data_IF_002014192622
#
_entry.id   IF_002014192622
#
_cell.length_a   1.000
_cell.length_b   1.000
_cell.length_c   1.000
_cell.angle_alpha   90.00
_cell.angle_beta   90.00
_cell.angle_gamma   90.00
#
_symmetry.space_group_name_H-M   'P 1'
#
loop_
_entity.id
_entity.type
_entity.pdbx_description
1 polymer ?
#
# COMPACT_ATOMS: atom_id res chain seq x y z
N UNK A 1 -70.80 25.34 -25.54
CA UNK A 1 -70.88 26.11 -26.42
C UNK A 1 -69.81 27.03 -27.16
N UNK A 2 -69.69 26.73 -28.43
CA UNK A 2 -69.03 27.46 -29.44
C UNK A 2 -66.86 27.76 -29.09
N UNK A 3 -66.10 27.91 -29.96
CA UNK A 3 -66.24 27.22 -31.70
C UNK A 3 -64.91 28.38 -31.98
N UNK A 4 -64.00 27.03 -32.40
CA UNK A 4 -63.41 26.67 -33.95
C UNK A 4 -63.70 27.87 -34.69
N UNK A 5 -62.19 28.93 -34.75
CA UNK A 5 -61.43 29.25 -36.56
C UNK A 5 -60.14 29.64 -36.25
N UNK A 6 -59.33 28.87 -37.00
CA UNK A 6 -58.94 29.09 -38.72
C UNK A 6 -58.44 30.43 -39.05
N UNK A 7 -57.62 30.19 -39.33
CA UNK A 7 -57.12 30.82 -41.00
C UNK A 7 -55.88 30.70 -41.23
N UNK A 8 -55.37 29.83 -42.34
CA UNK A 8 -55.52 29.46 -43.36
C UNK A 8 -54.44 31.13 -44.07
N UNK A 9 -53.56 31.06 -45.29
CA UNK A 9 -52.58 29.69 -46.40
C UNK A 9 -51.82 30.42 -46.74
N UNK A 10 -51.06 30.07 -47.19
CA UNK A 10 -50.05 30.14 -48.75
C UNK A 10 -48.61 31.14 -48.76
N UNK A 11 -47.95 30.96 -49.01
CA UNK A 11 -46.77 31.03 -50.36
C UNK A 11 -46.17 30.09 -50.62
N UNK A 12 -45.85 29.52 -51.61
CA UNK A 12 -44.99 28.48 -52.00
C UNK A 12 -44.18 28.62 -53.23
N UNK A 13 -42.88 28.76 -53.34
CA UNK A 13 -41.51 28.60 -54.05
C UNK A 13 -40.91 27.61 -53.86
N UNK A 14 -40.91 26.77 -54.44
CA UNK A 14 -39.53 25.81 -55.29
C UNK A 14 -38.59 26.15 -55.50
N UNK A 15 -36.86 25.90 -55.03
CA UNK A 15 -35.95 25.09 -55.84
C UNK A 15 -35.48 23.82 -55.49
N UNK A 16 -35.51 22.93 -57.22
CA UNK A 16 -35.03 21.76 -57.12
C UNK A 16 -33.50 21.54 -57.05
N UNK A 17 -32.71 21.10 -56.37
CA UNK A 17 -31.45 19.76 -56.67
C UNK A 17 -30.02 20.68 -56.18
N UNK A 18 -29.06 19.78 -55.99
CA UNK A 18 -27.81 20.17 -55.76
C UNK A 18 -27.17 19.19 -54.78
N UNK A 19 -27.15 17.61 -55.46
CA UNK A 19 -26.27 16.52 -54.59
C UNK A 19 -25.18 16.89 -54.87
N UNK A 20 -24.19 17.11 -53.60
CA UNK A 20 -22.75 17.43 -53.39
C UNK A 20 -22.59 17.02 -52.48
N UNK A 21 -21.78 15.54 -52.19
CA UNK A 21 -21.44 14.66 -51.14
C UNK A 21 -20.23 15.73 -50.48
N UNK A 22 -20.51 16.11 -49.25
CA UNK A 22 -19.30 16.57 -48.32
C UNK A 22 -19.36 16.12 -47.26
N UNK A 23 -18.78 14.82 -46.76
CA UNK A 23 -18.33 14.53 -45.34
C UNK A 23 -18.52 15.55 -44.55
N UNK A 24 -19.10 15.42 -43.88
CA UNK A 24 -18.31 16.35 -42.03
C UNK A 24 -17.54 15.45 -41.74
N UNK A 25 -16.01 16.20 -42.36
CA UNK A 25 -14.92 15.45 -41.48
C UNK A 25 -15.69 16.53 -40.14
N UNK A 26 -15.62 15.21 -39.09
CA UNK A 26 -15.43 15.43 -37.69
C UNK A 26 -14.26 16.05 -37.23
N UNK A 27 -13.74 17.08 -37.60
CA UNK A 27 -12.42 17.41 -36.78
C UNK A 27 -12.65 17.31 -35.16
N UNK A 28 -12.47 16.25 -34.56
CA UNK A 28 -11.68 15.74 -33.40
C UNK A 28 -10.77 16.44 -33.07
N UNK A 29 -10.97 18.12 -33.15
CA UNK A 29 -9.82 18.89 -32.35
C UNK A 29 -10.40 18.21 -31.16
N UNK A 30 -8.76 17.69 -30.53
CA UNK A 30 -8.93 17.31 -29.40
C UNK A 30 -9.02 18.29 -28.69
N UNK A 31 -9.87 18.43 -27.63
CA UNK A 31 -10.02 19.47 -26.18
C UNK A 31 -9.10 19.14 -25.25
N UNK A 32 -7.48 19.23 -25.68
CA UNK A 32 -6.22 19.17 -24.82
C UNK A 32 -5.97 20.35 -24.48
N UNK A 33 -7.27 20.73 -23.44
CA UNK A 33 -7.23 21.93 -22.14
C UNK A 33 -5.37 21.85 -22.75
N UNK A 34 -5.20 23.93 -22.64
CA UNK A 34 -3.50 24.37 -22.98
C UNK A 34 -2.57 23.60 -21.74
N UNK A 35 -1.62 22.89 -22.20
CA UNK A 35 -0.57 22.51 -21.03
C UNK A 35 -0.24 23.79 -20.14
N UNK A 36 -0.34 23.71 -18.83
CA UNK A 36 -0.32 24.36 -17.92
C UNK A 36 1.22 24.37 -17.81
N UNK A 37 1.69 25.13 -18.22
CA UNK A 37 3.59 25.50 -18.19
C UNK A 37 4.20 26.37 -16.86
N UNK A 38 4.53 25.95 -15.93
CA UNK A 38 5.03 26.64 -14.65
C UNK A 38 6.82 27.13 -15.13
N UNK A 39 7.23 25.87 -15.67
CA UNK A 39 8.83 26.18 -15.90
C UNK A 39 9.04 25.76 -17.42
N UNK A 40 10.30 25.81 -18.07
CA UNK A 40 10.98 24.77 -18.44
C UNK A 40 11.53 23.41 -18.09
N UNK A 41 11.01 22.08 -18.34
CA UNK A 41 11.78 21.16 -17.88
C UNK A 41 12.90 21.26 -17.88
N UNK A 42 14.45 20.86 -17.16
CA UNK A 42 15.44 21.11 -16.87
C UNK A 42 16.02 19.96 -16.65
N UNK A 43 15.02 18.62 -16.62
CA UNK A 43 15.99 17.51 -16.71
C UNK A 43 16.78 16.68 -18.14
N UNK A 44 17.78 16.34 -18.03
CA UNK A 44 18.02 16.12 -19.66
C UNK A 44 17.93 14.58 -20.16
N UNK A 45 17.68 14.82 -21.23
CA UNK A 45 16.74 13.54 -22.12
C UNK A 45 14.90 13.49 -21.71
N UNK A 46 14.42 14.45 -21.22
CA UNK A 46 13.06 14.56 -20.75
C UNK A 46 12.19 15.65 -21.03
N UNK A 47 11.56 15.13 -21.35
CA UNK A 47 10.32 15.99 -22.62
C UNK A 47 8.93 15.90 -21.73
N UNK A 48 8.13 17.46 -21.98
CA UNK A 48 6.78 17.05 -21.29
C UNK A 48 5.85 15.85 -21.31
N UNK A 49 5.58 15.31 -22.12
CA UNK A 49 5.32 13.85 -22.99
C UNK A 49 5.41 13.03 -22.10
N UNK A 50 6.68 13.37 -21.50
CA UNK A 50 7.88 11.88 -20.71
C UNK A 50 6.97 11.76 -19.22
N UNK A 51 6.00 12.81 -19.19
CA UNK A 51 5.37 12.95 -17.86
C UNK A 51 4.06 12.34 -17.59
N UNK A 52 3.98 11.96 -18.75
CA UNK A 52 2.28 11.48 -19.19
C UNK A 52 2.61 9.80 -19.62
N UNK A 53 1.23 9.16 -19.09
CA UNK A 53 1.18 7.92 -19.31
C UNK A 53 1.29 7.53 -20.74
N UNK A 54 0.58 8.09 -21.11
CA UNK A 54 -0.09 8.15 -23.00
C UNK A 54 1.66 8.40 -23.95
N UNK A 55 2.38 8.55 -23.37
CA UNK A 55 3.77 8.36 -24.31
C UNK A 55 3.98 7.43 -24.26
N UNK A 56 4.29 6.97 -23.18
CA UNK A 56 5.12 5.23 -22.69
C UNK A 56 4.15 4.19 -23.15
N UNK A 57 3.03 4.36 -22.98
CA UNK A 57 1.90 3.91 -23.78
C UNK A 57 1.89 3.57 -25.47
N UNK A 58 1.92 4.42 -25.95
CA UNK A 58 2.23 5.01 -27.65
C UNK A 58 3.08 3.98 -27.94
N UNK A 59 4.78 4.12 -26.75
CA UNK A 59 5.61 3.52 -27.19
C UNK A 59 5.94 2.02 -27.00
N UNK A 60 5.13 1.95 -26.18
CA UNK A 60 5.04 -0.04 -25.42
C UNK A 60 4.63 -0.99 -26.44
N UNK A 61 5.14 -1.90 -26.84
CA UNK A 61 4.51 -3.26 -27.36
C UNK A 61 4.15 -4.12 -26.34
N UNK A 62 2.86 -4.65 -27.27
CA UNK A 62 2.15 -5.69 -26.51
C UNK A 62 1.52 -5.11 -24.71
N UNK A 63 0.89 -3.86 -24.85
CA UNK A 63 1.01 -3.25 -23.89
C UNK A 63 -0.31 -4.01 -23.10
N UNK A 64 -1.28 -4.51 -23.46
CA UNK A 64 -2.58 -5.51 -22.81
C UNK A 64 -2.50 -6.83 -22.69
N UNK A 65 -1.16 -7.59 -23.06
CA UNK A 65 -1.10 -8.52 -22.93
C UNK A 65 -0.39 -9.30 -21.78
N UNK A 66 -1.41 -10.07 -21.21
CA UNK A 66 -1.24 -11.13 -19.74
C UNK A 66 0.54 -11.66 -19.60
N UNK A 67 1.19 -10.68 -19.13
CA UNK A 67 2.63 -11.24 -18.87
C UNK A 67 2.38 -12.55 -17.78
N UNK A 68 2.14 -12.59 -16.54
CA UNK A 68 1.21 -13.76 -15.56
C UNK A 68 -0.11 -14.16 -15.49
N UNK A 69 -0.51 -15.22 -15.93
CA UNK A 69 -1.94 -15.52 -14.87
C UNK A 69 -1.79 -15.76 -13.94
N UNK A 70 -3.32 -15.40 -13.33
CA UNK A 70 -3.30 -15.61 -11.83
C UNK A 70 -2.42 -16.98 -11.06
N UNK A 71 -3.14 -18.29 -11.85
CA UNK A 71 -2.20 -19.11 -11.34
C UNK A 71 -0.48 -18.80 -11.57
N UNK A 72 -0.51 -18.82 -12.37
CA UNK A 72 1.14 -18.37 -12.58
C UNK A 72 1.79 -17.49 -11.52
N UNK A 73 1.42 -16.36 -11.20
CA UNK A 73 1.69 -15.52 -10.50
C UNK A 73 1.43 -15.77 -8.99
N UNK A 74 0.91 -16.62 -8.67
CA UNK A 74 0.45 -17.82 -7.53
C UNK A 74 2.11 -19.11 -7.60
N UNK A 75 2.21 -19.22 -8.68
CA UNK A 75 3.20 -20.55 -8.73
C UNK A 75 4.93 -19.44 -8.86
N UNK A 76 5.10 -18.40 -9.13
CA UNK A 76 5.97 -17.21 -9.08
C UNK A 76 6.18 -17.32 -7.48
N UNK A 77 4.98 -16.37 -6.59
CA UNK A 77 5.07 -16.25 -5.24
C UNK A 77 5.30 -17.35 -4.49
N UNK A 78 5.18 -18.55 -4.97
CA UNK A 78 5.44 -19.77 -3.71
C UNK A 78 6.53 -20.30 -4.40
N UNK A 79 7.26 -20.33 -5.82
CA UNK A 79 8.53 -20.21 -5.96
C UNK A 79 9.54 -19.16 -5.37
N UNK A 80 9.25 -18.16 -5.09
CA UNK A 80 9.41 -17.19 -4.60
C UNK A 80 10.24 -17.23 -3.04
N UNK A 81 9.24 -17.75 -1.84
CA UNK A 81 9.49 -18.16 -0.87
C UNK A 81 9.86 -19.38 -0.73
N UNK A 82 10.57 -20.17 -1.77
CA UNK A 82 11.07 -21.49 -1.89
C UNK A 82 12.70 -21.57 -2.18
N UNK A 83 13.02 -20.05 -2.64
CA UNK A 83 14.32 -19.63 -3.56
C UNK A 83 14.77 -18.34 -3.11
N UNK A 84 13.95 -17.74 -2.97
CA UNK A 84 14.67 -16.37 -1.90
C UNK A 84 14.61 -16.23 -0.49
N UNK A 85 15.57 -16.65 0.55
CA UNK A 85 15.92 -16.53 1.78
C UNK A 85 15.17 -14.92 2.50
N UNK A 86 14.99 -14.07 1.67
CA UNK A 86 14.60 -12.74 2.06
C UNK A 86 12.84 -12.83 2.39
N UNK A 87 12.24 -13.68 1.76
CA UNK A 87 11.16 -14.30 1.58
C UNK A 87 10.29 -15.17 2.47
N UNK A 88 9.51 -14.74 3.55
CA UNK A 88 9.11 -16.29 4.07
C UNK A 88 7.44 -16.21 4.05
N UNK A 89 6.96 -17.71 3.83
CA UNK A 89 5.33 -17.65 3.85
C UNK A 89 5.00 -17.55 5.23
N UNK A 90 4.67 -17.30 5.84
CA UNK A 90 3.86 -17.10 7.02
C UNK A 90 2.68 -18.13 7.39
N UNK A 91 2.14 -18.88 5.97
CA UNK A 91 0.94 -20.02 6.66
C UNK A 91 2.01 -21.01 7.25
N UNK A 92 3.18 -21.17 6.42
CA UNK A 92 4.47 -22.35 7.11
C UNK A 92 5.46 -22.32 7.62
N UNK A 93 5.01 -20.84 8.02
CA UNK A 93 6.31 -20.44 9.44
C UNK A 93 5.94 -21.05 10.68
N UNK A 94 7.18 -22.20 11.30
CA UNK A 94 7.03 -22.89 12.43
C UNK A 94 6.66 -22.27 13.26
N UNK A 95 5.65 -23.24 14.21
CA UNK A 95 5.03 -22.61 15.61
C UNK A 95 6.17 -22.10 16.70
N UNK A 96 7.63 -22.71 16.31
CA UNK A 96 8.28 -21.73 17.56
C UNK A 96 9.45 -21.94 16.57
N UNK A 97 10.89 -21.09 17.20
CA UNK A 97 11.94 -20.43 16.64
C UNK A 97 12.92 -20.99 17.80
N UNK A 98 14.00 -21.39 17.84
CA UNK A 98 15.02 -21.83 18.89
C UNK A 98 15.70 -20.26 19.04
N UNK A 99 15.78 -20.41 20.88
CA UNK A 99 16.55 -18.55 21.23
C UNK A 99 17.56 -17.97 20.74
N UNK A 100 18.48 -18.72 20.37
CA UNK A 100 19.59 -18.68 19.55
C UNK A 100 19.74 -17.87 18.39
N UNK A 101 18.59 -18.65 17.47
CA UNK A 101 18.33 -17.92 16.21
C UNK A 101 17.85 -17.11 16.15
N UNK A 102 16.65 -16.46 17.20
CA UNK A 102 16.33 -15.48 17.01
C UNK A 102 16.98 -14.28 17.81
N UNK A 103 18.02 -14.66 18.67
CA UNK A 103 19.10 -13.91 19.40
C UNK A 103 20.31 -12.60 17.97
N UNK A 104 20.61 -14.04 17.47
CA UNK A 104 21.41 -13.89 16.67
C UNK A 104 20.41 -12.86 15.52
N UNK A 105 19.12 -13.11 15.59
CA UNK A 105 18.48 -12.55 13.80
C UNK A 105 18.07 -10.60 15.05
N UNK A 106 17.79 -10.49 15.91
CA UNK A 106 17.69 -9.34 16.98
C UNK A 106 19.31 -8.74 16.88
N UNK A 107 20.28 -8.93 16.81
CA UNK A 107 21.23 -8.80 16.90
C UNK A 107 22.18 -8.12 15.72
N UNK A 108 21.93 -8.90 14.42
CA UNK A 108 22.00 -8.49 13.10
C UNK A 108 21.02 -7.18 12.75
N UNK A 109 20.10 -7.08 13.25
CA UNK A 109 18.98 -6.19 12.71
C UNK A 109 19.53 -4.76 14.01
N UNK A 110 19.94 -5.26 15.21
CA UNK A 110 20.04 -4.07 15.75
C UNK A 110 21.82 -4.12 15.68
N UNK A 111 22.60 -4.43 15.27
CA UNK A 111 23.97 -3.86 15.14
C UNK A 111 24.21 -2.09 15.18
N UNK A 112 25.00 -1.82 16.32
CA UNK A 112 25.77 -0.66 16.22
C UNK A 112 26.36 -0.61 14.81
N UNK A 113 25.67 0.91 14.47
CA UNK A 113 26.24 1.57 13.26
C UNK A 113 27.81 1.92 13.33
N UNK A 114 28.45 1.69 12.37
CA UNK A 114 30.53 1.77 12.35
C UNK A 114 30.51 3.48 12.15
N UNK A 115 29.64 3.66 11.35
CA UNK A 115 29.86 5.18 11.29
C UNK A 115 28.98 6.08 12.30
N UNK A 116 29.35 7.25 12.41
CA UNK A 116 29.35 7.87 13.29
C UNK A 116 27.04 8.69 12.85
N UNK A 117 26.25 8.96 14.03
CA UNK A 117 24.70 8.95 14.04
C UNK A 117 24.33 10.04 14.40
N UNK A 118 23.26 11.16 14.22
CA UNK A 118 23.28 12.48 14.72
C UNK A 118 21.46 11.89 14.96
N UNK A 119 21.06 12.50 16.11
CA UNK A 119 19.97 12.33 16.80
C UNK A 119 19.79 14.03 17.38
N UNK A 120 18.55 14.64 16.35
CA UNK A 120 18.55 15.92 16.60
C UNK A 120 19.67 16.73 16.15
N UNK A 121 20.22 16.78 15.52
CA UNK A 121 21.97 17.58 15.18
C UNK A 121 23.04 17.38 16.21
N UNK A 122 22.76 16.28 16.99
CA UNK A 122 23.89 15.74 17.81
C UNK A 122 24.39 14.16 17.65
N UNK A 123 25.90 14.09 18.05
CA UNK A 123 26.20 12.83 17.87
C UNK A 123 25.57 11.67 18.66
N UNK A 124 25.11 11.03 18.61
CA UNK A 124 24.46 9.94 18.92
C UNK A 124 25.33 9.26 20.15
N UNK A 125 25.20 8.82 21.46
CA UNK A 125 25.90 9.44 23.19
C UNK A 125 26.39 7.77 22.68
N UNK A 126 27.37 6.53 23.24
CA UNK A 126 27.31 5.63 24.00
C UNK A 126 26.00 5.03 25.06
N UNK A 127 25.80 6.05 25.50
CA UNK A 127 24.58 5.75 26.53
C UNK A 127 23.19 5.51 26.13
N UNK A 128 23.19 6.23 24.53
CA UNK A 128 22.11 5.99 24.18
C UNK A 128 21.90 4.66 23.60
N UNK A 129 23.09 4.42 22.85
CA UNK A 129 23.08 3.13 22.49
C UNK A 129 22.92 1.59 23.15
N UNK A 130 23.52 1.75 24.22
CA UNK A 130 23.18 1.07 25.85
C UNK A 130 22.04 0.88 25.82
N UNK A 131 21.57 2.01 26.25
CA UNK A 131 20.13 2.15 26.37
C UNK A 131 19.29 1.41 25.35
N UNK A 132 19.38 1.65 23.94
CA UNK A 132 19.07 1.11 23.16
C UNK A 132 18.84 -0.34 22.93
N UNK A 133 20.16 -1.20 23.18
CA UNK A 133 20.72 -2.47 23.50
C UNK A 133 19.91 -2.75 24.68
N UNK A 134 19.98 -2.58 26.12
CA UNK A 134 19.22 -3.14 26.94
C UNK A 134 17.74 -3.20 26.73
N UNK A 135 16.90 -1.94 25.79
CA UNK A 135 15.79 -2.21 25.39
C UNK A 135 14.99 -3.78 24.34
N UNK A 136 16.33 -4.12 23.97
CA UNK A 136 16.18 -5.36 22.91
C UNK A 136 15.66 -6.50 23.95
N UNK A 137 16.03 -6.89 25.19
CA UNK A 137 15.68 -7.38 26.19
C UNK A 137 16.33 -9.14 25.75
N UNK A 138 17.39 -9.44 25.34
CA UNK A 138 17.97 -10.70 24.71
C UNK A 138 18.54 -11.55 25.83
N UNK A 139 18.46 -10.96 27.10
CA UNK A 139 18.49 -11.87 28.16
C UNK A 139 17.26 -12.51 28.51
N UNK A 140 16.34 -12.21 28.24
CA UNK A 140 14.89 -13.11 28.57
C UNK A 140 14.72 -13.48 26.78
N UNK A 141 15.43 -13.64 26.02
CA UNK A 141 14.73 -14.90 25.29
C UNK A 141 14.90 -16.23 25.55
N UNK A 142 14.28 -17.05 25.68
CA UNK A 142 13.86 -18.64 25.89
C UNK A 142 14.48 -19.09 24.92
N UNK A 143 14.81 -20.29 25.37
CA UNK A 143 15.91 -21.24 24.40
C UNK A 143 14.63 -22.11 23.50
N UNK A 144 13.29 -21.82 23.84
CA UNK A 144 12.35 -21.70 22.52
C UNK A 144 11.35 -20.73 22.73
N UNK A 145 11.12 -20.20 21.79
CA UNK A 145 10.26 -19.16 21.76
C UNK A 145 9.02 -19.39 20.68
N UNK A 146 7.90 -19.13 20.74
CA UNK A 146 6.89 -19.41 20.57
C UNK A 146 6.46 -18.61 19.97
N UNK A 147 6.16 -19.08 18.60
CA UNK A 147 5.43 -17.65 17.81
C UNK A 147 3.89 -17.52 17.55
N UNK A 148 3.82 -16.28 17.72
CA UNK A 148 2.47 -15.53 17.81
C UNK A 148 2.47 -14.88 16.43
N UNK A 149 1.03 -15.39 16.03
CA UNK A 149 0.53 -14.61 15.29
C UNK A 149 -0.39 -12.98 15.13
N UNK A 150 0.20 -12.23 14.57
CA UNK A 150 -0.54 -11.17 14.67
C UNK A 150 -0.66 -9.94 12.83
N UNK A 151 -1.63 -9.16 13.15
CA UNK A 151 -1.86 -8.08 11.88
C UNK A 151 -1.66 -7.25 12.29
N UNK A 152 -1.03 -5.96 11.13
CA UNK A 152 -1.07 -4.67 11.63
C UNK A 152 -2.16 -4.08 11.15
N UNK A 153 -2.70 -3.05 12.00
CA UNK A 153 -4.10 -2.17 11.85
C UNK A 153 -4.00 -1.01 11.38
N UNK A 154 -3.02 -0.19 11.15
CA UNK A 154 -2.26 0.91 10.36
C UNK A 154 -1.17 0.85 10.29
N UNK A 155 -0.82 1.78 9.21
CA UNK A 155 0.38 1.96 8.40
C UNK A 155 1.49 2.26 9.42
N UNK A 156 2.72 1.21 9.18
CA UNK A 156 3.62 1.44 10.82
C UNK A 156 4.86 1.24 10.43
N UNK A 157 6.23 1.51 10.83
CA UNK A 157 7.03 1.33 10.55
C UNK A 157 8.45 0.45 11.35
N UNK A 158 8.60 -0.61 10.68
CA UNK A 158 9.93 -1.60 10.95
C UNK A 158 11.39 -0.86 11.27
N UNK A 159 11.98 -1.07 12.65
CA UNK A 159 12.82 -0.02 12.58
C UNK A 159 14.13 -1.35 13.13
N UNK A 160 15.21 -0.75 13.21
CA UNK A 160 16.29 -1.37 13.57
C UNK A 160 16.37 -1.55 15.04
N UNK A 161 16.32 -0.63 15.85
CA UNK A 161 16.24 -0.89 17.68
C UNK A 161 14.59 -0.29 17.59
N UNK A 162 14.42 -0.53 19.21
CA UNK A 162 13.01 -0.21 19.64
C UNK A 162 13.08 1.19 19.82
N UNK A 163 12.56 1.74 18.82
CA UNK A 163 12.99 3.53 19.41
C UNK A 163 12.45 4.39 18.36
N UNK A 164 11.33 5.33 18.70
CA UNK A 164 10.85 5.96 17.43
C UNK A 164 11.60 7.23 16.99
N UNK A 165 12.74 7.30 17.88
CA UNK A 165 14.04 8.73 17.44
C UNK A 165 14.66 7.81 16.15
N UNK A 166 14.61 9.22 15.34
CA UNK A 166 14.86 8.97 14.10
C UNK A 166 16.59 9.36 13.91
N UNK A 167 17.62 8.70 13.22
CA UNK A 167 19.08 8.91 13.48
C UNK A 167 19.55 9.18 12.04
N UNK A 168 20.04 10.55 12.06
CA UNK A 168 20.70 9.91 10.42
C UNK A 168 22.38 9.99 10.14
N UNK A 169 22.55 10.49 8.86
CA UNK A 169 24.05 10.17 9.22
C UNK A 169 25.20 11.44 8.53
N UNK A 170 24.40 12.83 9.01
CA UNK A 170 24.61 14.20 9.29
C UNK A 170 24.04 15.00 10.08
N UNK A 171 24.40 15.92 10.27
CA UNK A 171 23.76 16.82 11.56
C UNK A 171 22.25 17.42 11.03
N UNK A 172 22.34 17.75 10.00
CA UNK A 172 21.38 18.67 9.43
C UNK A 172 20.37 17.63 8.52
N UNK A 173 20.44 16.32 8.73
CA UNK A 173 19.83 15.36 7.58
C UNK A 173 18.18 15.23 8.62
N UNK A 174 17.31 15.32 7.83
CA UNK A 174 15.84 14.99 7.93
C UNK A 174 15.27 13.89 7.24
N UNK A 175 16.06 13.60 5.60
CA UNK A 175 15.14 12.72 4.48
C UNK A 175 15.93 11.32 4.76
N UNK A 176 16.90 10.78 5.49
CA UNK A 176 17.32 9.58 5.68
C UNK A 176 17.52 8.61 7.15
N UNK A 177 16.57 8.48 7.48
CA UNK A 177 16.58 7.31 9.23
C UNK A 177 17.23 6.56 8.65
N UNK A 178 18.59 6.45 9.84
CA UNK A 178 19.44 5.04 9.35
C UNK A 178 18.21 4.51 10.36
N UNK A 179 17.42 4.37 11.14
CA UNK A 179 17.08 3.48 12.22
C UNK A 179 15.82 2.73 11.45
N UNK A 180 15.09 3.50 10.64
CA UNK A 180 14.05 2.56 9.86
C UNK A 180 13.95 1.26 8.22
N UNK A 181 13.84 0.44 8.57
CA UNK A 181 13.81 -0.48 7.59
C UNK A 181 12.87 -0.14 7.01
N UNK A 182 11.67 -0.04 6.95
CA UNK A 182 10.58 -0.68 6.00
C UNK A 182 9.28 0.43 6.55
N UNK A 183 8.64 0.22 6.05
CA UNK A 183 7.12 0.60 6.16
C UNK A 183 6.37 -0.77 6.10
N UNK A 184 5.27 -0.92 7.05
CA UNK A 184 4.30 -1.77 6.70
C UNK A 184 2.83 -0.82 6.81
N UNK A 185 1.88 -1.75 5.88
CA UNK A 185 0.77 -1.17 5.59
C UNK A 185 -0.92 -1.90 6.82
N UNK A 186 -1.73 -1.18 6.52
CA UNK A 186 -2.72 -2.01 7.31
C UNK A 186 -2.91 -3.52 6.54
N UNK A 187 -3.42 -4.38 7.37
CA UNK A 187 -3.74 -5.98 7.27
C UNK A 187 -2.37 -6.46 6.39
N UNK A 188 -1.53 -6.12 6.98
CA UNK A 188 0.04 -7.21 7.04
C UNK A 188 -0.05 -7.98 7.85
N UNK A 189 0.18 -9.64 7.63
CA UNK A 189 0.31 -10.43 8.52
C UNK A 189 1.58 -10.92 8.82
N UNK A 190 1.96 -10.66 10.17
CA UNK A 190 3.45 -11.27 11.25
C UNK A 190 3.09 -11.98 12.08
N UNK A 191 4.72 -12.73 12.03
CA UNK A 191 4.79 -13.92 13.23
C UNK A 191 5.62 -13.16 13.65
N UNK A 192 4.90 -12.31 15.28
CA UNK A 192 5.47 -12.56 16.30
C UNK A 192 6.97 -13.03 17.17
N UNK A 193 7.68 -12.48 17.25
CA UNK A 193 9.20 -13.67 17.78
C UNK A 193 9.41 -12.93 18.94
N UNK A 194 9.93 -11.78 19.14
CA UNK A 194 10.37 -11.29 20.71
C UNK A 194 9.36 -10.28 21.22
N UNK A 195 9.65 -9.35 21.99
CA UNK A 195 9.23 -8.27 22.40
C UNK A 195 10.31 -7.60 23.71
N UNK A 196 10.38 -5.90 23.71
CA UNK A 196 11.31 -5.04 24.09
C UNK A 196 11.11 -5.32 25.64
N UNK A 197 12.00 -4.68 26.39
CA UNK A 197 11.83 -4.82 27.97
C UNK A 197 10.51 -4.48 28.39
N UNK A 198 10.51 -2.75 27.78
CA UNK A 198 9.32 -2.09 28.04
C UNK A 198 8.02 -2.22 27.73
N UNK A 199 7.81 -3.60 26.43
CA UNK A 199 6.42 -4.08 26.23
C UNK A 199 6.05 -3.28 25.27
N UNK A 200 6.77 -2.07 24.57
CA UNK A 200 6.10 -1.47 23.35
C UNK A 200 6.63 -1.21 22.12
N UNK A 201 7.84 -2.45 21.61
CA UNK A 201 7.48 -3.24 20.16
C UNK A 201 7.87 -4.60 20.01
N UNK A 202 7.59 -4.78 19.33
CA UNK A 202 7.61 -6.45 19.03
C UNK A 202 8.74 -7.06 17.91
N UNK A 203 9.68 -7.77 17.93
CA UNK A 203 10.21 -8.20 16.62
C UNK A 203 9.59 -9.16 15.76
N UNK A 204 9.01 -9.03 14.93
CA UNK A 204 8.54 -9.80 14.02
C UNK A 204 8.96 -9.93 12.75
N UNK A 205 8.48 -10.99 12.23
CA UNK A 205 8.77 -11.55 10.66
C UNK A 205 7.33 -10.94 9.83
N UNK A 206 7.44 -10.13 9.10
CA UNK A 206 6.98 -10.31 7.69
C UNK A 206 6.74 -10.67 6.49
N UNK A 207 6.04 -11.18 5.53
CA UNK A 207 6.81 -11.93 4.23
C UNK A 207 8.10 -11.48 4.02
N UNK A 208 8.58 -10.12 3.91
CA UNK A 208 9.58 -10.00 3.03
C UNK A 208 10.67 -9.01 4.08
N UNK A 209 10.43 -9.37 5.43
CA UNK A 209 11.19 -8.14 6.28
C UNK A 209 11.07 -9.21 7.79
N UNK A 210 11.99 -8.78 8.26
CA UNK A 210 11.93 -9.15 9.94
C UNK A 210 12.91 -8.27 10.85
N UNK A 211 11.89 -7.27 11.62
CA UNK A 211 12.73 -6.15 12.33
C UNK A 211 11.53 -5.44 14.04
N UNK A 212 12.11 -4.58 14.15
CA UNK A 212 11.25 -4.10 15.77
C UNK A 212 9.77 -3.18 14.99
N UNK A 213 8.87 -3.12 15.45
CA UNK A 213 7.49 -2.43 15.19
C UNK A 213 6.88 -2.35 16.14
N UNK A 214 6.00 -0.62 16.52
CA UNK A 214 5.50 -0.42 17.20
C UNK A 214 4.11 -1.84 17.67
N UNK A 215 4.05 -1.91 18.97
CA UNK A 215 3.29 -3.11 19.77
C UNK A 215 2.00 -2.32 19.62
N UNK A 216 1.92 -1.31 19.74
CA UNK A 216 0.04 -0.30 19.44
C UNK A 216 -0.40 -0.71 17.99
N UNK A 217 0.19 -1.05 17.43
CA UNK A 217 -0.11 -0.84 15.86
C UNK A 217 -0.24 -1.92 15.33
N UNK A 218 -0.53 -3.28 16.22
CA UNK A 218 -0.46 -5.08 16.22
C UNK A 218 -1.16 -5.12 16.69
N UNK A 219 -2.28 -6.28 16.06
CA UNK A 219 -3.60 -6.63 16.79
C UNK A 219 -2.94 -8.51 17.10
N UNK A 220 -3.29 -8.93 17.66
CA UNK A 220 -2.23 -10.73 17.56
C UNK A 220 -4.15 -10.95 17.31
N UNK A 221 -3.74 -12.40 17.06
CA UNK A 221 -4.72 -13.45 16.44
C UNK A 221 -4.25 -14.89 16.39
N UNK A 222 -5.33 -16.07 16.23
CA UNK A 222 -5.11 -16.68 15.87
C UNK A 222 -4.15 -17.17 14.48
N UNK A 223 -4.11 -18.11 14.84
CA UNK A 223 -3.28 -19.28 13.32
C UNK A 223 -4.22 -19.06 11.84
N UNK A 224 -5.99 -19.81 12.32
CA UNK A 224 -6.53 -19.65 11.47
C UNK A 224 -7.61 -18.83 11.18
N UNK A 225 -7.73 -17.85 12.13
CA UNK A 225 -8.72 -16.97 11.94
C UNK A 225 -7.70 -15.37 11.17
N UNK A 226 -6.15 -15.48 11.11
CA UNK A 226 -5.53 -14.76 10.32
C UNK A 226 -5.84 -15.02 8.99
N UNK A 227 -5.08 -16.56 8.67
CA UNK A 227 -5.40 -16.60 7.15
C UNK A 227 -7.10 -17.12 6.60
N UNK A 228 -7.81 -16.97 7.06
CA UNK A 228 -9.33 -17.42 7.02
C UNK A 228 -9.75 -15.92 6.65
N UNK A 229 -9.11 -14.78 7.07
CA UNK A 229 -9.40 -13.20 6.53
C UNK A 229 -8.25 -12.79 5.18
N UNK A 230 -7.07 -13.53 5.24
CA UNK A 230 -6.31 -13.36 4.22
C UNK A 230 -6.80 -14.25 2.98
N UNK A 231 -7.19 -15.09 3.02
CA UNK A 231 -7.92 -16.00 2.41
C UNK A 231 -8.85 -15.40 1.53
N UNK A 232 -9.85 -14.90 2.03
CA UNK A 232 -11.17 -14.65 1.91
C UNK A 232 -11.24 -14.25 0.05
N UNK A 233 -12.10 -14.62 -0.36
CA UNK A 233 -12.69 -15.30 -2.31
C UNK A 233 -12.56 -13.70 -2.63
N UNK A 234 -13.40 -12.86 -1.76
CA UNK A 234 -13.87 -11.51 -2.48
C UNK A 234 -12.90 -10.35 -1.60
N UNK A 235 -12.21 -9.35 -2.15
CA UNK A 235 -11.57 -8.57 -1.72
C UNK A 235 -11.14 -7.33 -2.52
N UNK A 236 -10.91 -6.02 -2.26
CA UNK A 236 -10.40 -5.26 -2.51
C UNK A 236 -9.22 -4.96 -2.61
N UNK A 237 -8.62 -4.20 -3.52
CA UNK A 237 -7.25 -4.20 -3.92
C UNK A 237 -7.11 -2.23 -4.49
N UNK A 238 -6.20 -1.96 -2.83
CA UNK A 238 -5.66 -0.50 -3.65
C UNK A 238 -5.40 -0.13 -4.62
N UNK A 239 -5.40 0.51 -5.65
CA UNK A 239 -4.82 0.47 -7.00
C UNK A 239 -4.63 2.26 -7.25
N UNK A 240 -5.15 3.01 -6.05
CA UNK A 240 -4.13 4.62 -6.20
C UNK A 240 -2.88 4.29 -5.59
N UNK A 241 -2.13 5.63 -5.39
CA UNK A 241 -0.91 5.80 -4.56
C UNK A 241 -1.13 5.67 -3.31
N UNK A 242 -2.49 5.55 -2.48
CA UNK A 242 -2.70 6.15 -0.98
C UNK A 242 -4.16 6.43 -1.26
N UNK A 243 -5.01 5.52 -0.61
CA UNK A 243 -6.46 5.85 -0.40
C UNK A 243 -7.28 6.30 0.89
N UNK A 244 -8.12 6.66 1.50
CA UNK A 244 -8.37 6.64 2.83
C UNK A 244 -9.55 6.61 3.13
N UNK A 245 -9.64 5.62 4.38
CA UNK A 245 -11.35 5.27 4.53
C UNK A 245 -11.69 6.60 5.00
N UNK A 246 -13.25 7.01 5.25
CA UNK A 246 -13.73 7.95 5.00
C UNK A 246 -13.17 8.40 6.54
N UNK A 247 -13.72 9.79 6.89
CA UNK A 247 -13.46 10.49 8.25
C UNK A 247 -15.10 9.85 9.02
N UNK A 248 -14.56 9.15 10.45
CA UNK A 248 -15.85 8.67 11.52
C UNK A 248 -15.21 8.62 12.44
N UNK A 249 -16.23 9.36 13.43
CA UNK A 249 -16.00 10.17 14.80
C UNK A 249 -16.35 9.18 15.42
N UNK A 250 -16.88 8.02 15.05
CA UNK A 250 -18.34 6.70 15.75
C UNK A 250 -16.93 5.42 15.82
N UNK A 251 -15.73 5.62 14.81
CA UNK A 251 -14.91 4.47 14.82
C UNK A 251 -13.37 4.80 14.55
N UNK A 252 -12.79 6.05 15.64
CA UNK A 252 -11.34 6.49 15.24
C UNK A 252 -10.54 5.44 15.01
N UNK A 253 -10.04 4.23 15.02
CA UNK A 253 -9.20 3.07 14.73
C UNK A 253 -9.50 3.06 13.27
N UNK A 254 -10.48 2.99 12.78
CA UNK A 254 -10.72 2.65 10.68
C UNK A 254 -10.79 4.06 10.21
N UNK A 255 -11.21 5.42 10.89
CA UNK A 255 -11.06 6.71 10.55
C UNK A 255 -10.22 7.10 9.50
N UNK A 256 -10.56 7.73 8.57
CA UNK A 256 -9.08 8.11 7.82
C UNK A 256 -8.15 6.48 7.55
N UNK A 257 -8.01 5.90 7.91
CA UNK A 257 -7.24 5.12 7.42
C UNK A 257 -6.64 4.91 6.28
N UNK A 258 -5.22 5.19 6.52
CA UNK A 258 -4.53 4.91 5.10
C UNK A 258 -3.98 3.37 4.61
N UNK A 259 -4.93 3.53 3.45
CA UNK A 259 -4.70 1.98 2.79
C UNK A 259 -3.68 2.20 1.35
N UNK A 260 -2.31 2.01 1.68
CA UNK A 260 -1.48 1.92 0.26
C UNK A 260 -1.87 1.29 -0.79
N UNK A 261 -0.96 1.26 -1.95
CA UNK A 261 -1.41 0.65 -3.51
C UNK A 261 -0.91 -1.12 -3.02
N UNK A 262 -1.77 -1.69 -3.31
CA UNK A 262 -1.24 -3.51 -3.08
C UNK A 262 -1.64 -3.65 -1.70
N UNK A 263 -2.85 -2.72 -0.86
CA UNK A 263 -3.43 -3.52 0.30
C UNK A 263 -4.54 -4.10 -0.05
N UNK A 264 -4.30 -5.18 0.36
CA UNK A 264 -5.62 -6.19 0.17
C UNK A 264 -6.36 -6.46 1.39
N UNK A 265 -7.89 -5.62 1.03
CA UNK A 265 -8.66 -5.88 2.30
C UNK A 265 -10.10 -6.40 1.62
N UNK A 266 -10.50 -7.36 2.94
CA UNK A 266 -11.57 -8.87 2.39
C UNK A 266 -12.91 -7.50 2.56
N UNK A 267 -13.96 -7.71 1.16
CA UNK A 267 -15.37 -7.01 1.24
C UNK A 267 -15.66 -7.99 2.54
N UNK A 268 -17.05 -7.41 3.47
CA UNK A 268 -17.94 -7.83 4.32
C UNK A 268 -18.51 -8.71 3.20
N UNK A 269 -19.23 -9.81 3.74
CA UNK A 269 -20.68 -10.80 3.48
C UNK A 269 -21.92 -10.05 3.92
N UNK A 270 -22.56 -9.84 2.99
CA UNK A 270 -23.84 -9.58 2.98
C UNK A 270 -24.50 -9.65 4.46
N UNK A 271 -24.37 -10.55 5.22
CA UNK A 271 -24.93 -10.61 6.40
C UNK A 271 -23.86 -10.06 7.72
N UNK A 272 -22.82 -9.49 7.84
CA UNK A 272 -21.98 -8.67 8.22
C UNK A 272 -22.51 -7.13 8.85
N UNK A 273 -23.32 -6.68 7.51
CA UNK A 273 -23.69 -5.49 7.64
C UNK A 273 -25.04 -5.36 7.56
N UNK A 274 -25.70 -3.82 8.44
CA UNK A 274 -27.28 -3.42 7.78
C UNK A 274 -26.71 -2.32 6.57
N UNK A 275 -27.88 -1.82 6.02
CA UNK A 275 -27.96 -0.53 5.60
C UNK A 275 -27.64 0.44 6.28
N UNK A 276 -27.25 0.82 7.68
CA UNK A 276 -26.97 2.08 8.60
C UNK A 276 -25.82 1.96 8.83
N UNK A 277 -24.37 2.25 8.45
CA UNK A 277 -22.89 1.79 9.30
C UNK A 277 -22.39 3.00 10.03
N UNK A 278 -23.01 3.49 10.97
CA UNK A 278 -22.47 4.18 11.87
C UNK A 278 -23.10 5.60 11.16
N UNK A 279 -24.43 5.79 10.69
CA UNK A 279 -25.28 6.75 10.20
C UNK A 279 -24.87 6.69 8.72
N UNK A 280 -23.92 6.21 8.10
CA UNK A 280 -23.97 6.50 6.68
C UNK A 280 -24.51 5.04 5.84
N UNK A 281 -25.23 5.13 4.29
CA UNK A 281 -26.01 4.42 4.03
C UNK A 281 -24.83 3.91 3.00
N UNK A 282 -24.47 2.44 2.98
CA UNK A 282 -23.15 1.94 1.90
C UNK A 282 -23.69 1.72 0.28
N UNK A 283 -24.78 2.45 0.12
CA UNK A 283 -24.95 2.60 -1.74
C UNK A 283 -24.00 3.06 -2.27
N UNK A 284 -23.03 4.32 -1.96
CA UNK A 284 -21.88 4.77 -2.39
C UNK A 284 -20.42 4.25 -2.11
N UNK A 285 -20.76 2.97 -1.93
CA UNK A 285 -19.17 2.41 -0.86
C UNK A 285 -19.15 1.00 -1.28
N UNK A 286 -17.93 0.19 -0.86
CA UNK A 286 -17.45 -0.58 -0.65
C UNK A 286 -17.37 -1.24 0.72
N UNK A 287 -18.23 -1.67 1.09
CA UNK A 287 -17.94 -2.63 2.69
C UNK A 287 -17.21 -3.44 2.74
N UNK A 288 -16.16 -2.58 3.22
CA UNK A 288 -14.88 -3.76 3.62
C UNK A 288 -15.08 -4.42 5.08
N UNK A 289 -14.19 -4.98 5.68
CA UNK A 289 -13.46 -6.22 7.26
C UNK A 289 -12.18 -5.13 7.19
N UNK A 290 -11.97 -4.74 8.14
CA UNK A 290 -10.90 -3.56 8.23
C UNK A 290 -10.21 -4.16 9.59
N UNK A 291 -8.83 -4.65 9.60
CA UNK A 291 -8.13 -5.17 10.90
C UNK A 291 -8.39 -3.52 12.37
N UNK A 292 -8.29 -4.21 13.44
CA UNK A 292 -8.34 -3.45 14.58
C UNK A 292 -8.45 -3.83 15.54
N UNK A 293 -7.18 -3.20 16.55
CA UNK A 293 -6.68 -3.71 17.77
C UNK A 293 -7.57 -3.45 18.43
N UNK A 294 -8.57 -4.61 19.33
CA UNK A 294 -8.93 -4.24 20.63
C UNK A 294 -8.56 -3.87 21.71
N UNK A 295 -8.90 -3.39 22.58
CA UNK A 295 -8.49 -3.22 24.07
C UNK A 295 -7.28 -4.37 24.87
N UNK A 296 -7.52 -5.23 24.44
CA UNK A 296 -7.02 -6.23 24.93
C UNK A 296 -5.79 -6.97 23.86
N UNK A 297 -5.89 -5.73 23.43
CA UNK A 297 -4.90 -5.87 22.02
C UNK A 297 -4.65 -7.70 21.38
N UNK A 298 -6.15 -8.06 21.09
CA UNK A 298 -6.49 -8.89 20.27
C UNK A 298 -7.19 -8.67 18.97
N UNK A 299 -7.17 -9.17 17.88
CA UNK A 299 -7.78 -8.78 16.18
C UNK A 299 -9.22 -8.67 16.50
N UNK A 300 -10.11 -7.43 16.37
CA UNK A 300 -10.89 -7.27 15.99
C UNK A 300 -11.55 -7.01 14.45
N UNK A 301 -12.30 -7.56 14.14
CA UNK A 301 -12.92 -6.75 12.35
C UNK A 301 -13.85 -5.54 12.40
N UNK A 302 -13.73 -4.44 12.45
CA UNK A 302 -14.50 -3.10 11.70
C UNK A 302 -15.10 -3.64 10.64
N UNK A 303 -16.40 -3.30 10.22
CA UNK A 303 -17.02 -2.86 9.00
C UNK A 303 -16.45 -1.21 8.78
N UNK A 304 -15.33 -1.52 7.53
CA UNK A 304 -15.75 0.09 7.06
C UNK A 304 -15.87 0.38 5.91
N UNK A 305 -16.16 1.25 5.07
CA UNK A 305 -16.79 2.03 4.39
C UNK A 305 -15.58 2.83 3.31
N UNK A 306 -15.09 2.02 2.33
CA UNK A 306 -14.20 3.17 1.24
C UNK A 306 -15.54 3.32 -0.64
N UNK A 307 -15.08 4.65 -0.23
CA UNK A 307 -16.11 5.18 -1.58
C UNK A 307 -15.70 4.89 -3.11
N UNK A 308 -16.99 4.53 -3.63
CA UNK A 308 -16.67 4.06 -4.97
C UNK A 308 -15.79 4.93 -5.80
N UNK A 309 -15.82 6.23 -5.52
CA UNK A 309 -14.62 7.07 -6.49
C UNK A 309 -13.20 7.00 -5.95
N UNK A 310 -12.84 6.24 -4.51
CA UNK A 310 -11.54 6.28 -4.60
C UNK A 310 -10.67 4.65 -5.61
N UNK A 311 -9.63 5.03 -6.24
CA UNK A 311 -8.87 4.65 -6.58
C UNK A 311 -8.47 2.87 -5.99
N UNK A 312 -9.46 1.94 -6.04
CA UNK A 312 -9.34 0.59 -5.62
C UNK A 312 -10.23 -0.40 -6.53
N UNK A 313 -9.85 -1.33 -6.73
CA UNK A 313 -10.20 -2.38 -7.26
C UNK A 313 -10.90 -4.07 -6.76
N UNK A 314 -11.84 -4.48 -7.09
CA UNK A 314 -12.17 -5.82 -6.64
C UNK A 314 -11.56 -7.17 -7.26
N UNK A 315 -10.74 -7.52 -6.72
CA UNK A 315 -9.71 -8.58 -6.73
C UNK A 315 -7.95 -7.59 -7.76
N UNK A 316 -7.47 -8.73 -7.94
CA UNK A 316 -6.12 -7.85 -8.41
C UNK A 316 -6.45 -7.37 -9.95
N UNK A 317 -5.48 -6.24 -10.23
CA UNK A 317 -5.04 -6.12 -11.76
C UNK A 317 -4.62 -7.08 -12.44
N UNK A 318 -5.16 -7.61 -13.81
CA UNK A 318 -4.18 -8.23 -14.83
C UNK A 318 -2.71 -7.80 -14.40
N UNK A 319 -1.79 -8.47 -14.99
CA UNK A 319 -0.20 -8.47 -14.87
C UNK A 319 -0.33 -7.82 -16.66
N UNK A 320 -0.19 -6.37 -16.65
CA UNK A 320 0.30 -6.31 -18.30
C UNK A 320 1.26 -5.22 -17.98
N UNK A 321 1.66 -4.98 -18.72
CA UNK A 321 2.63 -3.33 -19.10
C UNK A 321 1.63 -2.42 -19.26
N UNK A 322 0.61 -2.40 -19.40
CA UNK A 322 -0.05 -1.24 -19.12
C UNK A 322 0.18 -0.74 -18.03
N UNK A 323 -0.93 -1.93 -17.29
CA UNK A 323 -0.76 -2.04 -15.82
C UNK A 323 0.12 -1.79 -15.11
N UNK A 324 1.37 -1.73 -15.39
CA UNK A 324 2.52 -0.92 -14.66
C UNK A 324 2.78 -0.01 -14.78
N UNK A 325 2.72 0.41 -16.11
CA UNK A 325 2.95 1.64 -16.68
C UNK A 325 2.30 2.67 -16.09
N UNK A 326 0.63 2.58 -16.12
CA UNK A 326 -0.44 3.51 -15.56
C UNK A 326 -0.50 3.52 -13.87
N UNK A 327 -0.25 2.54 -12.89
CA UNK A 327 -0.03 2.38 -11.90
C UNK A 327 1.68 3.11 -11.27
N UNK A 328 2.48 3.07 -12.08
CA UNK A 328 3.46 3.91 -12.11
C UNK A 328 3.65 5.27 -11.77
N UNK A 329 2.44 5.74 -13.13
CA UNK A 329 2.65 7.16 -13.09
C UNK A 329 1.75 7.39 -12.06
N UNK A 330 0.76 7.10 -11.12
CA UNK A 330 0.38 7.55 -9.99
C UNK A 330 1.51 8.11 -9.04
N UNK A 331 2.83 7.91 -9.04
CA UNK A 331 3.19 8.09 -8.08
C UNK A 331 4.10 9.26 -8.62
N UNK A 332 3.99 9.66 -9.62
CA UNK A 332 4.71 10.70 -10.56
C UNK A 332 4.65 12.36 -9.77
N UNK A 333 6.00 12.95 -9.25
CA UNK A 333 5.86 13.72 -8.54
C UNK A 333 6.20 13.74 -6.95
N UNK A 334 5.56 12.44 -6.60
CA UNK A 334 5.66 12.40 -5.24
C UNK A 334 7.02 12.22 -4.60
N UNK A 335 7.25 12.59 -3.57
CA UNK A 335 8.34 12.79 -2.65
C UNK A 335 9.09 11.19 -2.29
N UNK A 336 10.31 11.35 -2.85
CA UNK A 336 11.09 10.15 -1.71
C UNK A 336 11.13 9.39 -0.33
N UNK A 337 10.57 8.71 0.15
CA UNK A 337 10.63 8.07 1.50
C UNK A 337 11.31 7.50 1.35
N UNK A 338 12.30 7.29 1.91
CA UNK A 338 13.27 6.36 2.84
C UNK A 338 12.84 5.56 3.39
N UNK A 339 13.01 4.42 3.25
CA UNK A 339 12.19 2.93 3.86
C UNK A 339 10.62 3.14 4.09
N UNK A 340 10.20 4.06 3.79
CA UNK A 340 8.77 4.83 3.56
C UNK A 340 8.41 5.66 4.71
N UNK A 341 9.29 6.16 4.76
CA UNK A 341 9.36 7.83 5.21
C UNK A 341 8.66 8.93 4.53
N UNK A 342 8.19 9.96 5.45
CA UNK A 342 7.03 11.11 4.66
C UNK A 342 5.58 9.94 4.29
N UNK A 343 5.25 8.94 4.80
CA UNK A 343 3.88 8.05 4.00
C UNK A 343 4.04 7.88 2.80
N UNK A 344 5.20 7.69 2.10
CA UNK A 344 5.74 7.53 0.58
C UNK A 344 6.57 6.75 0.48
N UNK A 345 6.97 6.36 -0.40
CA UNK A 345 7.89 5.11 -1.25
C UNK A 345 9.32 5.53 -1.71
N UNK A 346 10.44 4.60 -0.93
CA UNK A 346 11.63 4.31 -1.39
C UNK A 346 11.65 3.96 -3.24
N UNK A 347 12.60 3.71 -3.67
CA UNK A 347 12.95 3.09 -4.84
C UNK A 347 12.67 1.69 -5.07
N UNK A 348 12.22 0.81 -4.17
CA UNK A 348 11.94 -0.74 -4.26
C UNK A 348 10.85 -0.75 -3.60
N UNK A 349 10.38 -0.19 -2.56
CA UNK A 349 8.60 -0.09 -2.15
C UNK A 349 7.95 0.44 -3.59
N UNK A 350 8.75 1.49 -4.24
CA UNK A 350 7.64 2.07 -5.38
C UNK A 350 7.56 0.71 -6.07
N UNK A 351 8.77 -0.47 -6.99
CA UNK A 351 8.26 -1.18 -7.39
C UNK A 351 7.66 -2.48 -6.39
N UNK A 352 7.83 -2.75 -5.12
CA UNK A 352 6.81 -3.79 -4.85
C UNK A 352 5.10 -3.54 -4.95
N UNK A 353 5.08 -2.25 -4.72
CA UNK A 353 3.51 -1.48 -4.75
C UNK A 353 3.01 -1.65 -5.94
N UNK A 354 3.75 -1.65 -6.76
CA UNK A 354 2.49 -1.48 -8.07
C UNK A 354 2.93 -3.19 -8.59
N UNK A 355 3.85 -3.72 -8.32
CA UNK A 355 3.46 -5.63 -8.31
C UNK A 355 2.39 -6.21 -7.38
N UNK A 356 2.69 -5.26 -6.31
CA UNK A 356 1.48 -5.96 -5.28
C UNK A 356 -0.22 -5.91 -6.19
N UNK A 357 -0.37 -4.96 -6.54
CA UNK A 357 -1.26 -4.22 -7.25
C UNK A 357 -2.34 -4.92 -8.04
N UNK A 358 -0.97 -6.31 -8.60
CA UNK A 358 -1.46 -7.15 -9.45
C UNK A 358 -1.18 -8.42 -8.98
N UNK A 359 -1.04 -8.81 -8.04
CA UNK A 359 -0.91 -10.12 -6.85
C UNK A 359 0.50 -10.64 -7.08
N UNK A 360 1.71 -9.89 -7.35
CA UNK A 360 2.67 -10.12 -7.55
C UNK A 360 3.95 -10.03 -6.40
N UNK A 361 4.19 -11.13 -5.47
CA UNK A 361 5.37 -10.14 -4.33
C UNK A 361 6.24 -10.77 -4.41
N UNK A 362 7.13 -9.37 -4.23
CA UNK A 362 8.66 -9.29 -4.61
C UNK A 362 9.11 -9.06 -2.81
N UNK A 363 10.97 -9.24 -3.13
CA UNK A 363 11.43 -8.74 -2.54
C UNK A 363 11.39 -7.41 -1.85
N UNK A 364 12.05 -6.90 -0.14
CA UNK A 364 11.62 -5.39 -0.01
C UNK A 364 12.84 -4.50 -0.60
N UNK A 365 14.34 -5.31 -0.76
CA UNK A 365 15.38 -4.64 -0.83
C UNK A 365 16.09 -4.68 -2.60
N UNK A 366 16.60 -3.17 -2.95
CA UNK A 366 16.73 -3.52 -4.56
C UNK A 366 18.16 -4.62 -4.96
N UNK A 367 18.89 -5.06 -3.72
CA UNK A 367 19.48 -5.84 -3.95
C UNK A 367 19.10 -7.42 -4.03
N UNK A 368 18.03 -7.76 -3.73
CA UNK A 368 17.60 -8.83 -3.63
C UNK A 368 16.58 -9.41 -4.90
#
# INVERSE_FOLDING_TARGET
>A
MQAFKQFRSVFFVVFLAGVFCCHPLYSQCSDRGEVFVQFDLNIPGVSDEMLFPEFWLQNVADQDQIVMTSDEIERYNRKGFAECEMLMDLRHFPAAMAGEQLRQSIEKVSARPQKKRYLKGEEVSEEYYVALENLLNIDNIRSLTEVQFAITVKRTEMRAFPTYDRVFSEPDDFESDMFIETALYPAEPLAVLHTSRDGKWLFAQAYNYRAWLPAQDVAFTGRRELFDYLDAEKFLVVTGKGVFTGYNPLRPEISELQLDMGARIPLADRSEFQFNIDGQHPAGNYVVKLPARGEDGKLEFRIGLIARSEDVRVGYMPLTRKNIITQAFKFLGQRYGWGGMFNTRDCSAFIMDIYRSMGVLVPRNSGE
#
